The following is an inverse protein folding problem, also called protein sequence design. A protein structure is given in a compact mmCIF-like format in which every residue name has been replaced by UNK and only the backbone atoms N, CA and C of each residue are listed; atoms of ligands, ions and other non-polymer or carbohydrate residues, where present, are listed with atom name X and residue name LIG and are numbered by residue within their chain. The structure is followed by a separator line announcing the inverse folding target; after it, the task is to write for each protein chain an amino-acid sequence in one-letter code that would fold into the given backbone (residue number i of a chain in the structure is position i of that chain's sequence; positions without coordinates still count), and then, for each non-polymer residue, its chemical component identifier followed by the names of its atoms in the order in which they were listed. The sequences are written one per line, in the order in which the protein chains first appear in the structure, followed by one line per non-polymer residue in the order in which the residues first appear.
data_IF_576396816213
#
_entry.id   IF_576396816213
#
_cell.length_a   1.000
_cell.length_b   1.000
_cell.length_c   1.000
_cell.angle_alpha   90.00
_cell.angle_beta   90.00
_cell.angle_gamma   90.00
#
_symmetry.space_group_name_H-M   'P 1'
#
loop_
_entity.id
_entity.type
_entity.pdbx_description
1 polymer ?
#
# COMPACT_ATOMS: atom_id res chain seq x y z
N UNK A 1 14.07 -6.09 -5.44
CA UNK A 1 12.93 -5.89 -6.81
C UNK A 1 11.73 -5.33 -6.62
N UNK A 2 11.27 -4.58 -7.03
CA UNK A 2 9.67 -4.19 -7.41
C UNK A 2 9.03 -4.75 -8.37
N UNK A 3 8.24 -5.36 -8.08
CA UNK A 3 6.57 -5.67 -9.25
C UNK A 3 5.75 -5.05 -9.25
N UNK A 4 5.37 -4.49 -10.14
CA UNK A 4 3.87 -4.22 -10.14
C UNK A 4 3.48 -4.53 -11.39
N UNK A 5 1.99 -4.94 -10.35
CA UNK A 5 0.77 -5.53 -11.65
C UNK A 5 -0.20 -4.15 -11.79
N UNK A 6 -1.26 -4.21 -13.04
CA UNK A 6 -2.24 -3.23 -12.97
C UNK A 6 -3.51 -4.08 -13.55
N UNK A 7 -4.43 -3.71 -12.72
CA UNK A 7 -5.41 -4.54 -13.78
C UNK A 7 -7.09 -3.43 -13.25
N UNK A 8 -7.76 -3.68 -14.14
CA UNK A 8 -8.84 -2.53 -14.27
C UNK A 8 -9.95 -3.56 -15.24
N UNK A 9 -11.31 -2.91 -14.49
CA UNK A 9 -12.41 -3.64 -15.02
C UNK A 9 -13.73 -2.76 -14.88
N UNK A 10 -14.39 -2.82 -15.17
CA UNK A 10 -15.62 -1.83 -15.47
C UNK A 10 -15.94 -0.67 -14.59
N UNK A 11 -15.45 -1.23 -12.88
CA UNK A 11 -15.86 -0.68 -11.93
C UNK A 11 -14.32 0.18 -10.98
N UNK A 12 -12.90 -0.90 -11.42
CA UNK A 12 -12.23 -0.06 -10.63
C UNK A 12 -10.38 -0.35 -11.59
N UNK A 13 -9.75 -0.36 -10.91
CA UNK A 13 -8.86 -0.08 -10.86
C UNK A 13 -8.22 -0.83 -9.95
N UNK A 14 -7.03 -2.22 -9.82
CA UNK A 14 -6.60 -2.58 -8.70
C UNK A 14 -4.78 -2.44 -9.32
N UNK A 15 -4.19 -2.03 -8.53
CA UNK A 15 -2.77 -1.78 -8.77
C UNK A 15 -2.14 -2.55 -7.42
N UNK A 16 -1.14 -3.36 -7.64
CA UNK A 16 -0.30 -4.48 -6.72
C UNK A 16 0.92 -3.97 -7.06
N UNK A 17 1.69 -3.71 -5.91
CA UNK A 17 3.28 -3.63 -6.02
C UNK A 17 3.95 -4.83 -4.65
N UNK A 18 4.65 -5.11 -5.23
CA UNK A 18 5.45 -6.42 -4.55
C UNK A 18 6.88 -6.08 -4.52
N UNK A 19 7.12 -6.04 -3.13
CA UNK A 19 8.29 -5.39 -2.96
C UNK A 19 9.28 -6.92 -2.61
N UNK A 20 9.96 -7.68 -2.97
CA UNK A 20 11.06 -8.89 -2.78
C UNK A 20 11.88 -8.94 -1.34
N UNK A 21 11.23 -8.11 -0.53
CA UNK A 21 12.45 -7.97 0.71
C UNK A 21 12.20 -8.73 1.52
N UNK A 22 12.18 -8.77 2.89
CA UNK A 22 12.02 -9.05 3.90
C UNK A 22 10.42 -9.07 4.80
N UNK A 23 10.02 -8.30 4.01
CA UNK A 23 8.33 -7.77 4.09
C UNK A 23 8.24 -6.92 5.14
N UNK A 24 7.00 -6.80 5.65
CA UNK A 24 6.53 -5.47 6.93
C UNK A 24 6.20 -6.36 8.05
N UNK A 25 7.54 -5.88 9.47
CA UNK A 25 6.89 -6.68 10.72
C UNK A 25 5.63 -7.56 10.74
N UNK A 26 4.94 -7.60 11.71
CA UNK A 26 3.58 -8.20 11.38
C UNK A 26 3.32 -7.08 12.50
N UNK A 27 3.96 -6.47 13.89
CA UNK A 27 3.79 -5.21 14.55
C UNK A 27 3.43 -4.27 14.10
N UNK A 28 4.25 -3.79 13.10
CA UNK A 28 4.35 -2.75 12.32
C UNK A 28 3.14 -2.64 10.84
N UNK A 29 2.32 -3.65 10.84
CA UNK A 29 1.63 -3.49 9.94
C UNK A 29 0.18 -2.55 10.15
N UNK A 30 -0.69 -2.69 11.25
CA UNK A 30 -1.54 -1.77 11.56
C UNK A 30 -0.96 -0.64 11.43
N UNK A 31 -0.27 -0.38 11.35
CA UNK A 31 0.33 1.57 11.64
C UNK A 31 1.20 1.60 10.74
N UNK A 32 1.16 0.93 9.45
CA UNK A 32 2.52 1.76 8.45
C UNK A 32 1.84 3.07 7.80
N UNK A 33 0.91 3.16 7.74
CA UNK A 33 -0.15 4.40 7.04
C UNK A 33 -0.22 5.43 8.00
N UNK A 34 0.02 5.18 9.56
CA UNK A 34 -0.32 5.90 10.76
C UNK A 34 0.82 7.27 9.90
N UNK A 35 0.20 8.64 10.95
CA UNK A 35 1.03 9.58 10.29
C UNK A 35 2.07 9.65 11.38
N UNK A 36 3.37 9.89 11.17
CA UNK A 36 4.82 10.01 11.93
C UNK A 36 5.21 8.73 12.03
N UNK A 37 4.19 7.42 12.05
CA UNK A 37 4.94 6.18 12.61
C UNK A 37 6.19 6.12 11.83
N UNK A 38 7.11 5.59 12.41
CA UNK A 38 8.20 4.27 12.06
C UNK A 38 8.66 3.59 12.79
N UNK A 39 8.32 2.32 11.66
CA UNK A 39 9.00 0.64 11.76
C UNK A 39 9.96 0.49 12.46
N UNK A 40 10.32 -0.96 12.37
CA UNK A 40 11.51 -1.24 12.78
C UNK A 40 12.37 -0.77 11.74
N UNK A 41 12.53 -0.72 10.50
CA UNK A 41 13.40 -0.03 9.54
C UNK A 41 13.59 1.24 9.86
N UNK A 42 13.13 1.82 10.57
CA UNK A 42 13.33 3.85 10.80
C UNK A 42 12.28 4.12 9.92
N UNK A 43 11.83 3.93 8.90
CA UNK A 43 11.56 4.81 8.06
C UNK A 43 10.09 5.05 8.26
N UNK A 44 10.39 6.98 8.36
CA UNK A 44 8.87 7.74 8.20
C UNK A 44 7.90 7.23 7.74
N UNK A 45 6.87 7.19 8.90
CA UNK A 45 5.48 7.03 7.93
C UNK A 45 4.61 8.46 7.05
N UNK A 46 5.00 8.98 7.16
CA UNK A 46 4.87 10.49 7.05
C UNK A 46 4.18 10.08 4.91
N UNK A 47 5.05 9.24 4.26
CA UNK A 47 4.57 9.24 2.87
C UNK A 47 3.86 8.03 2.47
N UNK A 48 3.75 7.20 3.58
CA UNK A 48 2.59 6.44 3.49
C UNK A 48 1.07 6.78 3.96
N UNK A 49 1.27 7.05 4.93
CA UNK A 49 0.34 8.63 5.28
C UNK A 49 -0.80 9.28 4.74
N UNK A 50 0.18 9.81 3.87
CA UNK A 50 0.02 11.05 2.90
C UNK A 50 -0.85 10.20 1.96
N UNK A 51 0.01 9.25 1.26
CA UNK A 51 -0.54 8.04 0.10
C UNK A 51 -1.78 7.92 0.73
N UNK A 52 -2.06 7.55 1.34
CA UNK A 52 -3.25 7.19 1.84
C UNK A 52 -4.08 7.65 1.38
N UNK A 53 -3.84 9.67 2.35
CA UNK A 53 -5.09 10.09 2.01
C UNK A 53 -5.12 10.73 0.93
N UNK A 54 -3.60 10.70 0.36
CA UNK A 54 -4.46 11.20 -1.56
C UNK A 54 -5.57 9.52 -2.65
N UNK A 55 -5.19 8.62 -1.29
CA UNK A 55 -6.24 7.80 -2.79
C UNK A 55 -7.65 7.67 -1.87
N UNK A 56 -7.90 7.95 -0.59
CA UNK A 56 -8.63 8.06 -0.01
C UNK A 56 -9.83 9.35 -1.08
N UNK A 57 -9.04 10.44 -1.08
CA UNK A 57 -9.78 11.86 -1.90
C UNK A 57 -10.36 11.19 -2.78
N UNK A 58 -9.66 9.99 -3.43
CA UNK A 58 -9.99 9.33 -5.09
C UNK A 58 -11.00 8.83 -5.04
N UNK A 59 -11.39 8.63 -3.31
CA UNK A 59 -12.24 7.78 -3.43
C UNK A 59 -11.76 6.17 -3.47
N UNK A 60 -10.55 5.89 -3.42
CA UNK A 60 -10.19 4.44 -3.41
C UNK A 60 -9.65 3.91 -2.00
N UNK A 61 -9.08 2.96 -2.07
CA UNK A 61 -8.58 2.16 -1.18
C UNK A 61 -7.25 1.72 -1.07
N UNK A 62 -6.36 1.94 -0.02
CA UNK A 62 -5.06 1.03 0.07
C UNK A 62 -4.89 0.05 1.11
N UNK A 63 -3.88 -1.30 0.68
CA UNK A 63 -4.00 -1.68 1.86
C UNK A 63 -2.73 -2.38 1.60
N UNK A 64 -1.87 -2.75 2.97
CA UNK A 64 -0.61 -3.80 2.64
C UNK A 64 -0.95 -5.21 3.77
N UNK A 65 0.26 -5.73 3.15
CA UNK A 65 0.07 -7.54 4.05
C UNK A 65 1.51 -7.71 3.06
N UNK A 66 1.85 -9.09 4.22
CA UNK A 66 2.84 -9.92 3.56
C UNK A 66 2.86 -10.84 2.55
N UNK A 67 3.43 -10.60 1.52
CA UNK A 67 2.98 -11.51 0.44
C UNK A 67 4.19 -13.09 0.68
N UNK A 68 3.69 -13.65 -0.29
CA UNK A 68 4.99 -15.07 0.21
C UNK A 68 6.34 -14.47 -0.15
N UNK A 69 6.68 -13.62 -0.92
CA UNK A 69 7.79 -12.64 -1.07
C UNK A 69 8.24 -11.72 -0.78
N UNK A 70 7.39 -10.86 0.47
CA UNK A 70 7.56 -9.74 0.62
C UNK A 70 6.60 -9.13 1.13
N UNK A 71 6.99 -7.77 0.56
CA UNK A 71 5.87 -6.56 1.17
C UNK A 71 4.60 -6.54 -0.02
N UNK A 72 3.35 -6.55 0.18
CA UNK A 72 2.80 -6.36 -0.91
C UNK A 72 1.55 -4.82 -0.68
N UNK A 73 1.50 -4.55 -1.15
CA UNK A 73 0.66 -3.27 -1.37
C UNK A 73 -0.36 -3.21 -2.09
N UNK A 74 -1.65 -3.19 -2.07
CA UNK A 74 -2.67 -2.94 -3.27
C UNK A 74 -3.20 -2.20 -2.98
N UNK A 75 -3.74 -1.27 -4.43
CA UNK A 75 -3.99 -0.13 -3.80
C UNK A 75 -5.55 -0.28 -4.83
N UNK A 76 -7.02 0.39 -4.73
CA UNK A 76 -8.29 -0.10 -5.53
C UNK A 76 -8.54 1.24 -5.80
N UNK A 77 -8.63 1.78 -6.86
CA UNK A 77 -9.40 3.02 -7.43
C UNK A 77 -10.55 2.87 -8.21
N UNK A 78 -11.76 3.48 -8.26
CA UNK A 78 -13.02 3.29 -8.93
C UNK A 78 -12.73 3.98 -10.41
N UNK A 79 -13.47 3.51 -11.20
CA UNK A 79 -13.24 3.82 -12.37
C UNK A 79 -13.81 5.29 -12.76
N UNK A 80 -13.96 5.93 -12.89
CA UNK A 80 -13.88 7.92 -13.24
C UNK A 80 -15.59 7.43 -13.61
N UNK A 81 -16.68 7.56 -13.29
CA UNK A 81 -18.05 8.03 -14.01
C UNK A 81 -18.37 6.95 -14.21
#
# INVERSE_FOLDING_TARGET
ELRLTCRADRRQVTIRIQDDGDGIAEADLPHIFDRFYMGKSGKSGIGLALTKEIIHLHKGTIRAYNGDSGAMFEITLPMGR
#
